data_IF_821345511380
#
_entry.id   IF_821345511380
#
_cell.length_a   1.000
_cell.length_b   1.000
_cell.length_c   1.000
_cell.angle_alpha   90.00
_cell.angle_beta   90.00
_cell.angle_gamma   90.00
#
_symmetry.space_group_name_H-M   'P 1'
#
loop_
_entity.id
_entity.type
_entity.pdbx_description
1 polymer ?
#
# COMPACT_ATOMS: atom_id res chain seq x y z
N UNK A 1 18.63 -11.63 -15.30
CA UNK A 1 17.78 -12.39 -14.53
C UNK A 1 17.09 -11.50 -13.15
N UNK A 2 16.21 -10.75 -13.27
CA UNK A 2 15.62 -10.30 -11.99
C UNK A 2 14.70 -10.92 -11.00
N UNK A 3 15.12 -10.90 -9.86
CA UNK A 3 14.76 -11.45 -8.63
C UNK A 3 13.21 -10.42 -8.52
N UNK A 4 12.09 -10.95 -8.60
CA UNK A 4 10.57 -11.06 -8.67
C UNK A 4 9.56 -11.71 -7.78
N UNK A 5 9.66 -11.01 -6.49
CA UNK A 5 8.58 -11.76 -5.48
C UNK A 5 7.89 -11.20 -4.81
N UNK A 6 7.15 -11.43 -3.90
CA UNK A 6 6.77 -11.04 -3.03
C UNK A 6 6.43 -11.97 -1.64
N UNK A 7 6.81 -10.36 -0.53
CA UNK A 7 6.98 -10.95 0.66
C UNK A 7 6.27 -10.37 1.71
N UNK A 8 5.83 -10.80 3.13
CA UNK A 8 5.21 -9.77 3.71
C UNK A 8 6.58 -8.61 4.19
N UNK A 9 5.58 -7.45 4.19
CA UNK A 9 6.29 -5.91 4.84
C UNK A 9 6.45 -6.14 6.25
N UNK A 10 8.78 -5.57 6.93
CA UNK A 10 8.23 -5.59 7.94
C UNK A 10 8.33 -3.83 8.25
N UNK A 11 8.77 -3.40 9.78
CA UNK A 11 8.52 -2.32 9.99
C UNK A 11 10.07 -1.27 9.04
N UNK A 12 10.60 -1.64 9.14
CA UNK A 12 12.23 -1.05 8.77
C UNK A 12 11.77 -1.06 6.85
N UNK A 13 10.57 -1.52 6.19
CA UNK A 13 10.46 -0.91 5.22
C UNK A 13 9.22 0.17 4.58
N UNK A 14 8.68 0.54 5.91
CA UNK A 14 8.10 1.70 5.67
C UNK A 14 8.28 3.12 5.35
N UNK A 15 9.98 3.15 5.25
CA UNK A 15 11.16 4.34 5.23
C UNK A 15 10.54 4.12 3.57
N UNK A 16 10.70 3.17 3.21
CA UNK A 16 10.59 2.93 1.51
C UNK A 16 9.45 2.73 0.76
N UNK A 17 8.15 1.97 2.11
CA UNK A 17 7.16 2.15 1.43
C UNK A 17 6.10 3.21 1.25
N UNK A 18 6.36 4.31 2.05
CA UNK A 18 5.93 5.98 2.11
C UNK A 18 5.75 6.69 0.49
N UNK A 19 7.35 6.67 0.14
CA UNK A 19 7.62 7.50 -1.02
C UNK A 19 7.20 6.59 -1.91
N UNK A 20 6.62 5.72 -2.44
CA UNK A 20 5.90 5.03 -3.09
C UNK A 20 4.07 5.15 -2.83
N UNK A 21 3.44 5.36 -1.48
CA UNK A 21 2.50 5.52 -1.63
C UNK A 21 1.98 7.13 -2.16
N UNK A 22 3.10 8.06 -1.07
CA UNK A 22 2.88 9.63 -1.88
C UNK A 22 3.05 9.45 -3.45
N UNK A 23 3.82 8.83 -4.26
CA UNK A 23 3.95 8.81 -5.79
C UNK A 23 2.59 8.12 -6.61
N UNK A 24 1.86 7.78 -6.18
CA UNK A 24 0.65 6.78 -6.18
C UNK A 24 -0.32 7.66 -5.80
N UNK A 25 -0.65 8.65 -4.64
CA UNK A 25 -1.44 9.48 -4.55
C UNK A 25 -1.73 10.58 -5.43
N UNK A 26 -0.16 11.18 -5.47
CA UNK A 26 0.24 11.97 -7.31
C UNK A 26 -0.16 11.68 -7.99
N UNK A 27 -0.40 10.47 -8.70
CA UNK A 27 -0.42 10.11 -9.61
C UNK A 27 -2.09 10.01 -9.76
N UNK A 28 -2.89 9.39 -9.14
CA UNK A 28 -4.41 9.40 -9.09
C UNK A 28 -4.78 11.04 -9.23
N UNK A 29 -4.35 11.95 -8.10
CA UNK A 29 -4.54 13.20 -8.35
C UNK A 29 -4.63 13.42 -9.61
N UNK A 30 -3.39 13.45 -10.28
CA UNK A 30 -3.33 14.34 -11.47
C UNK A 30 -4.24 13.09 -12.97
N UNK A 31 -4.48 11.73 -12.54
CA UNK A 31 -5.64 11.48 -13.76
C UNK A 31 -7.43 11.52 -13.06
N UNK A 32 -7.55 12.98 -11.97
CA UNK A 32 -8.46 13.30 -11.31
C UNK A 32 -9.67 12.33 -10.67
N UNK A 33 -8.68 11.01 -9.96
CA UNK A 33 -9.60 10.12 -9.62
C UNK A 33 -9.35 10.61 -7.61
N UNK A 34 -10.84 10.93 -6.67
CA UNK A 34 -10.52 11.35 -5.66
C UNK A 34 -9.94 10.03 -5.14
N UNK A 35 -9.66 9.23 -5.31
CA UNK A 35 -9.05 7.92 -4.05
C UNK A 35 -7.65 8.36 -3.35
N UNK A 36 -7.51 8.35 -2.27
CA UNK A 36 -6.05 8.66 -1.41
C UNK A 36 -5.86 10.58 -1.35
N UNK A 37 -6.73 10.78 -1.64
CA UNK A 37 -6.62 12.51 -1.93
C UNK A 37 -7.09 12.77 -0.67
N UNK A 38 -7.63 12.38 0.34
CA UNK A 38 -7.70 11.93 1.68
C UNK A 38 -6.17 11.60 3.01
N UNK A 39 -6.71 11.44 4.28
CA UNK A 39 -5.42 11.17 4.84
C UNK A 39 -5.12 10.23 4.42
N UNK A 40 -6.07 8.84 4.11
CA UNK A 40 -5.48 7.59 4.06
C UNK A 40 -4.66 7.86 2.23
N UNK A 41 -3.84 6.24 2.54
CA UNK A 41 -3.32 5.75 3.60
C UNK A 41 -2.36 6.55 3.90
N UNK A 42 -1.97 6.57 5.70
CA UNK A 42 -0.79 7.28 6.03
C UNK A 42 -0.01 6.04 6.78
N UNK A 43 1.13 6.96 7.52
CA UNK A 43 1.86 5.88 8.18
C UNK A 43 1.43 5.25 9.57
N UNK A 44 0.35 5.62 9.86
CA UNK A 44 -0.80 4.76 10.97
C UNK A 44 -0.87 3.81 10.82
N UNK A 45 -1.77 3.81 9.63
CA UNK A 45 -2.45 2.59 8.30
C UNK A 45 -1.90 1.50 8.05
N UNK A 46 -0.30 1.96 7.69
CA UNK A 46 0.80 1.39 7.18
C UNK A 46 1.38 0.73 8.48
N UNK A 47 1.44 1.38 9.52
CA UNK A 47 2.32 0.19 10.62
C UNK A 47 1.29 -0.64 11.07
N UNK A 48 0.13 -0.09 11.17
CA UNK A 48 -1.20 -1.59 11.66
C UNK A 48 -1.54 -2.57 10.53
N UNK A 49 -1.28 -2.30 9.00
CA UNK A 49 -1.41 -3.30 8.23
C UNK A 49 -0.22 -4.28 8.13
N UNK A 50 1.27 -3.79 8.81
CA UNK A 50 2.18 -4.60 9.18
C UNK A 50 2.41 -5.23 10.65
N UNK A 51 1.35 -5.29 11.75
CA UNK A 51 1.20 -5.19 13.02
C UNK A 51 0.33 -6.57 12.97
N UNK A 52 -0.93 -6.20 12.04
CA UNK A 52 -1.57 -7.21 11.65
C UNK A 52 -0.96 -8.31 10.51
N UNK A 53 -0.19 -8.58 9.92
CA UNK A 53 0.76 -9.56 8.98
C UNK A 53 -0.24 -9.24 7.20
N UNK A 54 -0.76 -8.45 7.52
CA UNK A 54 -1.53 -8.39 5.94
C UNK A 54 -0.86 -7.42 5.05
N UNK A 55 -0.01 -6.64 5.47
CA UNK A 55 0.61 -5.83 4.91
C UNK A 55 1.74 -6.92 3.72
N UNK A 56 1.81 -6.51 2.72
CA UNK A 56 2.82 -6.90 1.53
C UNK A 56 3.73 -6.27 0.79
N UNK A 57 4.92 -6.33 0.33
CA UNK A 57 5.78 -5.58 -0.59
C UNK A 57 6.19 -6.57 -1.72
N UNK A 58 6.38 -6.02 -3.27
CA UNK A 58 6.71 -6.53 -4.05
C UNK A 58 8.20 -5.88 -3.63
N UNK A 59 9.00 -6.91 -4.16
CA UNK A 59 10.27 -7.12 -4.42
C UNK A 59 10.62 -7.15 -6.02
N UNK A 60 11.69 -6.01 -6.36
CA UNK A 60 12.05 -6.04 -8.13
C UNK A 60 13.61 -5.43 -7.70
N UNK A 61 14.45 -6.70 -8.03
CA UNK A 61 16.49 -6.75 -7.95
C UNK A 61 16.53 -6.05 -6.89
N UNK A 62 15.92 -6.37 -5.75
CA UNK A 62 16.54 -6.26 -4.05
C UNK A 62 15.81 -4.77 -3.49
N UNK A 63 14.84 -4.27 -4.36
CA UNK A 63 14.56 -2.72 -4.21
C UNK A 63 12.84 -3.38 -3.53
N UNK A 64 12.11 -2.32 -3.20
CA UNK A 64 10.69 -2.30 -3.18
C UNK A 64 10.25 -1.27 -4.12
N UNK A 65 9.27 -2.33 -4.92
CA UNK A 65 8.69 -1.49 -6.45
C UNK A 65 7.25 -1.54 -5.59
N UNK A 66 6.63 -1.73 -4.83
CA UNK A 66 5.15 -1.89 -4.46
C UNK A 66 4.77 -2.43 -2.77
N UNK A 67 3.57 -1.59 -2.88
CA UNK A 67 3.36 -2.20 -2.05
C UNK A 67 1.49 -2.67 -1.76
N UNK A 68 1.20 -3.93 -1.13
CA UNK A 68 -0.34 -3.98 -1.27
C UNK A 68 -0.63 -4.63 0.18
N UNK A 69 -1.94 -4.45 0.54
CA UNK A 69 -2.75 -5.63 1.63
C UNK A 69 -3.38 -6.71 1.37
N UNK A 70 -3.44 -7.61 2.14
CA UNK A 70 -3.65 -8.98 1.56
C UNK A 70 -4.43 -9.56 3.02
N UNK A 71 -5.77 -9.26 2.78
CA UNK A 71 -7.00 -9.68 4.22
C UNK A 71 -7.68 -10.90 3.20
N UNK A 72 -7.94 -11.67 4.21
CA UNK A 72 -9.39 -12.83 4.16
C UNK A 72 -10.81 -12.02 4.45
N UNK A 73 -10.74 -11.36 3.89
CA UNK A 73 -12.35 -10.59 4.15
C UNK A 73 -12.94 -9.23 3.22
N UNK A 74 -13.99 -8.82 3.38
CA UNK A 74 -14.41 -7.40 2.82
C UNK A 74 -13.50 -6.28 2.54
N UNK A 75 -12.98 -5.67 1.94
CA UNK A 75 -11.87 -4.90 2.14
C UNK A 75 -12.73 -3.42 2.64
N UNK A 76 -12.34 -3.11 4.24
CA UNK A 76 -13.20 -2.11 4.87
C UNK A 76 -13.36 -1.07 4.17
N UNK A 77 -12.79 -0.66 2.69
CA UNK A 77 -12.09 0.48 2.41
C UNK A 77 -13.62 0.61 1.16
N UNK A 78 -13.84 -0.52 0.88
CA UNK A 78 -15.13 -0.62 0.00
C UNK A 78 -16.39 -0.48 0.67
N UNK A 79 -16.60 0.72 1.52
CA UNK A 79 -18.26 0.71 1.82
C UNK A 79 -18.45 2.38 1.20
N UNK A 80 -18.79 1.89 -0.43
CA UNK A 80 -19.35 3.15 -1.16
C UNK A 80 -20.36 2.39 -2.56
N UNK A 81 -20.79 1.04 -1.71
CA UNK A 81 -22.01 0.45 -2.79
C UNK A 81 -23.04 1.27 -2.04
N UNK A 82 -23.81 1.92 -3.28
CA UNK A 82 -25.73 2.07 -3.03
C UNK A 82 -26.51 1.24 -2.31
N UNK A 83 -27.14 1.92 -1.49
CA UNK A 83 -28.56 1.33 -1.64
C UNK A 83 -29.18 2.76 -1.64
#
# INVERSE_FOLDING_TARGET
MSLIYIRQAAKNDLEQIMPIIDEAKKFLKEEGNPQWQSDYPNVETITADIEEGVARVLIVDQKIAGYTVITDGPDPIIQGGRG
#
